data_IF_366015791247
#
_entry.id   IF_366015791247
#
_cell.length_a   1.000
_cell.length_b   1.000
_cell.length_c   1.000
_cell.angle_alpha   90.00
_cell.angle_beta   90.00
_cell.angle_gamma   90.00
#
_symmetry.space_group_name_H-M   'P 1'
#
loop_
_entity.id
_entity.type
_entity.pdbx_description
1 polymer ?
#
# COMPACT_ATOMS: atom_id res chain seq x y z
N UNK A 1 -15.09 -42.88 41.60
CA UNK A 1 -14.49 -42.79 40.55
C UNK A 1 -15.33 -42.09 38.92
N UNK A 2 -16.19 -41.92 38.80
CA UNK A 2 -16.78 -41.12 37.56
C UNK A 2 -16.24 -39.77 37.98
N UNK A 3 -16.29 -38.79 38.94
CA UNK A 3 -15.99 -37.62 38.75
C UNK A 3 -14.36 -37.37 38.76
N UNK A 4 -13.60 -38.10 39.47
CA UNK A 4 -12.20 -38.44 38.74
C UNK A 4 -11.64 -38.81 37.13
N UNK A 5 -12.82 -39.46 36.44
CA UNK A 5 -12.44 -39.59 35.71
C UNK A 5 -12.94 -38.16 33.94
N UNK A 6 -13.91 -37.45 34.65
CA UNK A 6 -14.52 -36.16 34.34
C UNK A 6 -13.27 -35.03 34.44
N UNK A 7 -12.97 -35.20 35.57
CA UNK A 7 -11.41 -34.32 36.04
C UNK A 7 -10.08 -34.58 34.94
N UNK A 8 -10.05 -36.06 34.91
CA UNK A 8 -8.93 -36.35 33.66
C UNK A 8 -9.58 -35.89 32.41
N UNK A 9 -10.71 -36.53 31.61
CA UNK A 9 -10.55 -36.00 30.35
C UNK A 9 -10.97 -34.54 30.46
N UNK A 10 -11.63 -33.44 31.38
CA UNK A 10 -11.05 -32.35 31.04
C UNK A 10 -9.96 -31.95 30.57
N UNK A 11 -9.39 -32.35 31.26
CA UNK A 11 -7.35 -31.58 31.29
C UNK A 11 -6.94 -32.42 29.85
N UNK A 12 -7.34 -33.38 29.67
CA UNK A 12 -7.20 -34.17 28.11
C UNK A 12 -7.53 -33.23 27.18
N UNK A 13 -8.88 -33.02 26.70
CA UNK A 13 -9.66 -31.87 26.03
C UNK A 13 -8.80 -30.66 25.94
N UNK A 14 -8.87 -30.11 27.00
CA UNK A 14 -7.99 -28.74 26.96
C UNK A 14 -6.55 -28.61 26.87
N UNK A 15 -5.85 -29.75 27.17
CA UNK A 15 -4.47 -30.28 26.30
C UNK A 15 -4.42 -30.00 24.89
N UNK A 16 -5.82 -31.13 24.59
CA UNK A 16 -5.81 -31.58 23.10
C UNK A 16 -6.48 -30.13 22.36
N UNK A 17 -7.33 -29.14 23.01
CA UNK A 17 -7.52 -27.88 22.63
C UNK A 17 -6.56 -27.25 21.89
N UNK A 18 -5.57 -26.77 22.98
CA UNK A 18 -4.22 -25.76 22.93
C UNK A 18 -2.95 -26.52 22.11
N UNK A 19 -2.80 -28.11 22.02
CA UNK A 19 -1.96 -28.39 20.87
C UNK A 19 -2.71 -27.97 19.60
N UNK A 20 -4.06 -28.46 19.53
CA UNK A 20 -4.58 -28.24 18.12
C UNK A 20 -4.30 -27.09 17.62
N UNK A 21 -4.84 -26.15 18.80
CA UNK A 21 -4.79 -24.85 17.67
C UNK A 21 -3.23 -24.13 17.53
N UNK A 22 -2.37 -24.84 18.31
CA UNK A 22 -1.13 -23.76 18.14
C UNK A 22 -0.73 -24.84 16.77
N UNK A 23 -1.08 -26.19 16.69
CA UNK A 23 -0.22 -26.98 15.44
C UNK A 23 -1.19 -25.93 14.14
N UNK A 24 -2.57 -25.78 13.99
CA UNK A 24 -3.01 -25.26 13.32
C UNK A 24 -2.68 -23.89 13.08
N UNK A 25 -2.75 -23.08 14.21
CA UNK A 25 -2.35 -21.75 13.71
C UNK A 25 -1.07 -21.71 13.16
N UNK A 26 0.01 -22.60 13.54
CA UNK A 26 1.52 -22.65 12.92
C UNK A 26 1.47 -23.71 11.48
N UNK A 27 0.76 -24.13 10.86
CA UNK A 27 0.45 -24.81 9.77
C UNK A 27 -0.20 -24.41 8.76
N UNK A 28 -1.05 -23.20 9.36
CA UNK A 28 -1.63 -21.97 8.25
C UNK A 28 -1.37 -20.63 8.43
N UNK A 29 0.19 -20.78 9.28
CA UNK A 29 1.00 -19.43 9.03
C UNK A 29 1.77 -19.38 8.09
N UNK A 30 1.27 -18.23 7.29
CA UNK A 30 2.53 -18.07 6.10
C UNK A 30 3.67 -18.22 6.28
N UNK A 31 4.16 -18.43 5.35
CA UNK A 31 6.28 -18.41 5.35
C UNK A 31 6.66 -16.95 5.24
N UNK A 32 6.19 -16.16 6.04
CA UNK A 32 6.79 -14.49 5.82
C UNK A 32 7.91 -14.23 7.10
N UNK A 33 8.56 -14.25 7.06
CA UNK A 33 9.85 -13.87 8.64
C UNK A 33 9.59 -12.32 8.68
N UNK A 34 9.23 -12.49 10.30
CA UNK A 34 9.34 -10.93 10.67
C UNK A 34 10.34 -10.13 11.22
N UNK A 35 10.35 -8.84 11.31
CA UNK A 35 11.33 -8.44 12.08
C UNK A 35 10.24 -6.80 12.13
N UNK A 36 9.65 -6.73 13.12
CA UNK A 36 8.96 -5.88 13.87
C UNK A 36 10.27 -4.87 14.73
N UNK A 37 11.51 -5.08 14.79
CA UNK A 37 12.37 -3.64 14.98
C UNK A 37 12.60 -3.18 13.98
N UNK A 38 12.39 -1.55 14.27
CA UNK A 38 13.07 -0.61 13.51
C UNK A 38 14.37 -1.20 12.37
N UNK A 39 13.78 -1.04 11.33
CA UNK A 39 15.46 -1.57 10.05
C UNK A 39 16.82 -0.49 10.17
N UNK A 40 17.68 -0.70 10.91
CA UNK A 40 18.26 0.68 10.61
C UNK A 40 19.60 -0.38 9.58
N UNK A 41 19.71 0.88 8.86
CA UNK A 41 20.26 0.71 7.44
C UNK A 41 21.58 0.97 7.72
N UNK A 42 22.25 -0.56 8.06
CA UNK A 42 23.59 -0.49 8.10
C UNK A 42 24.16 -0.81 7.13
N UNK A 43 25.92 -0.35 7.10
CA UNK A 43 26.92 -0.49 5.83
C UNK A 43 26.25 -2.30 5.53
N UNK A 44 25.68 -2.29 3.60
CA UNK A 44 25.93 -3.62 3.46
C UNK A 44 27.06 -4.16 3.13
N UNK A 45 26.75 -5.63 4.12
CA UNK A 45 28.04 -6.52 4.00
C UNK A 45 28.01 -7.06 2.92
N UNK A 46 28.88 -6.60 1.97
CA UNK A 46 28.51 -7.13 0.53
C UNK A 46 29.58 -8.52 0.06
N UNK A 47 29.05 -9.47 0.72
CA UNK A 47 29.30 -10.65 0.99
C UNK A 47 28.04 -11.60 1.17
N UNK A 48 26.67 -11.19 0.87
CA UNK A 48 25.55 -12.02 0.29
C UNK A 48 25.83 -12.51 -0.83
N UNK A 49 26.49 -13.54 -1.50
CA UNK A 49 26.99 -14.27 -2.61
C UNK A 49 26.16 -13.90 -4.18
N UNK A 50 26.97 -13.22 -4.60
CA UNK A 50 26.86 -13.40 -6.77
C UNK A 50 26.96 -14.14 -7.12
N UNK A 51 25.61 -15.26 -7.35
CA UNK A 51 25.66 -15.99 -7.91
C UNK A 51 24.09 -16.58 -8.15
N UNK A 52 23.25 -15.80 -9.14
CA UNK A 52 21.53 -16.25 -9.33
C UNK A 52 21.58 -15.50 -10.87
N UNK A 53 22.03 -15.58 -11.90
CA UNK A 53 22.18 -14.74 -13.21
C UNK A 53 20.24 -15.51 -13.86
N UNK A 54 19.60 -15.09 -13.34
CA UNK A 54 17.92 -15.57 -13.87
C UNK A 54 17.07 -15.36 -13.14
N UNK A 55 16.12 -14.67 -13.84
CA UNK A 55 14.30 -14.59 -13.53
C UNK A 55 13.76 -15.89 -12.82
N UNK A 56 13.64 -15.76 -11.60
CA UNK A 56 12.31 -16.59 -11.22
C UNK A 56 12.09 -16.59 -9.59
N UNK A 57 13.23 -16.38 -8.49
CA UNK A 57 13.10 -16.75 -7.53
C UNK A 57 13.77 -15.52 -6.44
N UNK A 58 13.38 -14.04 -6.92
CA UNK A 58 13.27 -13.06 -5.89
C UNK A 58 12.02 -13.03 -4.92
N UNK A 59 11.96 -13.58 -4.38
CA UNK A 59 11.06 -12.93 -2.98
C UNK A 59 11.49 -11.67 -1.91
N UNK A 60 10.69 -11.22 -1.16
CA UNK A 60 10.92 -10.28 -0.56
C UNK A 60 9.68 -8.62 -1.08
N UNK A 61 9.76 -7.96 -0.15
CA UNK A 61 8.91 -6.94 0.13
C UNK A 61 9.91 -5.61 -1.09
N UNK A 62 9.42 -5.05 -2.02
CA UNK A 62 9.98 -3.93 -2.41
C UNK A 62 8.70 -2.81 -2.43
N UNK A 63 9.75 -1.61 -1.87
CA UNK A 63 9.55 -0.41 -1.16
C UNK A 63 10.11 0.93 -1.90
N UNK A 64 8.73 1.57 -2.69
CA UNK A 64 8.80 2.95 -2.80
C UNK A 64 9.27 3.55 -1.74
N UNK A 65 9.91 4.43 -1.36
CA UNK A 65 9.80 5.69 -0.21
C UNK A 65 10.05 7.16 -0.49
N UNK A 66 8.89 7.90 0.00
CA UNK A 66 8.29 9.46 -0.40
C UNK A 66 10.16 10.01 0.19
N UNK A 67 10.11 9.47 1.43
CA UNK A 67 11.19 10.23 2.07
C UNK A 67 10.83 10.95 3.11
N UNK A 68 11.71 11.69 4.21
CA UNK A 68 11.19 12.53 5.45
C UNK A 68 12.13 13.65 5.24
N UNK A 69 12.22 14.18 6.18
CA UNK A 69 12.61 15.94 6.32
C UNK A 69 11.97 17.08 6.36
N UNK A 70 11.85 18.22 6.19
CA UNK A 70 10.91 19.02 5.76
C UNK A 70 10.55 18.93 4.66
N UNK A 71 8.76 18.52 4.61
CA UNK A 71 8.16 18.47 3.10
C UNK A 71 8.45 17.28 2.47
N UNK A 72 9.19 16.29 3.44
CA UNK A 72 9.30 15.08 2.50
C UNK A 72 9.98 14.70 1.80
N UNK A 73 10.61 15.52 0.97
CA UNK A 73 11.54 15.73 -0.11
C UNK A 73 12.84 14.98 0.19
N UNK A 74 13.26 14.34 1.51
CA UNK A 74 14.97 14.04 1.88
C UNK A 74 15.05 12.83 1.85
N UNK A 75 16.07 11.74 1.93
CA UNK A 75 16.29 10.59 1.97
C UNK A 75 15.39 9.19 1.26
N UNK A 76 14.16 10.13 0.61
CA UNK A 76 13.80 9.20 -0.89
C UNK A 76 15.05 7.71 -0.82
N UNK A 77 14.28 6.74 -0.84
CA UNK A 77 14.67 5.41 -1.97
C UNK A 77 13.99 4.58 -1.87
N UNK A 78 14.74 3.61 -2.70
CA UNK A 78 14.43 2.19 -3.29
C UNK A 78 14.63 1.40 -2.44
N UNK A 79 14.11 0.47 -1.80
CA UNK A 79 14.57 -1.00 -0.80
C UNK A 79 14.10 -2.29 -1.20
N UNK A 80 14.62 -3.35 -0.93
CA UNK A 80 14.01 -4.37 -0.63
C UNK A 80 14.25 -5.01 0.48
N UNK A 81 13.28 -5.34 1.21
CA UNK A 81 12.86 -6.57 2.21
C UNK A 81 12.75 -7.59 2.19
N UNK A 82 14.26 -8.44 2.60
CA UNK A 82 14.18 -9.82 2.74
C UNK A 82 14.34 -10.67 3.88
N UNK A 83 13.80 -11.50 4.75
CA UNK A 83 14.25 -12.11 5.36
C UNK A 83 14.02 -11.30 6.67
N UNK A 84 13.34 -10.04 6.86
CA UNK A 84 13.07 -9.15 8.07
C UNK A 84 14.15 -8.46 7.79
N UNK A 85 15.26 -8.00 6.96
CA UNK A 85 16.12 -7.55 6.66
C UNK A 85 16.46 -6.41 5.31
N UNK A 86 16.81 -5.36 5.14
CA UNK A 86 16.99 -4.34 4.21
C UNK A 86 18.32 -5.16 3.16
N UNK A 87 17.68 -6.01 1.82
CA UNK A 87 18.71 -6.96 1.10
C UNK A 87 19.54 -5.65 0.23
N UNK A 88 19.21 -4.84 0.07
CA UNK A 88 19.49 -3.82 -0.95
C UNK A 88 18.45 -2.30 -0.67
N UNK A 89 19.29 -1.03 -1.05
CA UNK A 89 18.74 -0.25 -1.02
C UNK A 89 19.37 1.06 -1.76
N UNK A 90 18.85 2.00 -2.55
CA UNK A 90 19.34 3.32 -3.56
C UNK A 90 18.38 4.01 -3.04
N UNK A 91 19.29 5.06 -2.80
CA UNK A 91 18.62 6.48 -2.22
C UNK A 91 19.41 7.72 -2.84
N UNK A 92 19.74 7.60 -4.27
CA UNK A 92 20.42 9.33 -4.47
C UNK A 92 19.22 10.16 -4.92
N UNK A 93 18.23 9.72 -5.06
CA UNK A 93 16.89 10.84 -5.80
C UNK A 93 16.48 11.11 -3.90
N UNK A 94 15.49 12.74 -4.09
CA UNK A 94 15.43 13.28 -2.86
C UNK A 94 13.65 12.25 -2.63
N UNK A 95 13.44 11.74 -3.16
CA UNK A 95 11.92 10.96 -3.71
C UNK A 95 11.69 10.09 -4.16
N UNK A 96 11.22 8.87 -3.71
CA UNK A 96 10.98 7.87 -5.04
C UNK A 96 9.40 7.57 -4.31
N UNK A 97 8.71 7.15 -5.25
CA UNK A 97 7.37 6.68 -5.01
C UNK A 97 7.13 5.39 -5.77
N UNK A 98 6.10 5.45 -6.99
CA UNK A 98 5.62 3.77 -7.43
C UNK A 98 6.88 3.01 -7.90
N UNK A 99 7.21 1.78 -7.35
CA UNK A 99 8.38 0.88 -7.68
C UNK A 99 7.63 -0.77 -7.96
N UNK A 100 7.95 -0.80 -9.64
CA UNK A 100 8.03 -2.17 -10.30
C UNK A 100 9.43 -2.82 -10.37
N UNK A 101 9.33 -4.12 -9.95
CA UNK A 101 10.36 -4.86 -10.78
C UNK A 101 9.89 -5.62 -11.73
N UNK A 102 11.07 -5.31 -12.45
CA UNK A 102 10.99 -5.71 -14.14
C UNK A 102 11.22 -6.85 -14.35
N UNK A 103 11.34 -7.79 -15.64
CA UNK A 103 11.29 -9.12 -16.04
C UNK A 103 12.73 -9.13 -15.83
N UNK A 104 13.76 -8.61 -16.62
CA UNK A 104 14.76 -8.65 -16.62
C UNK A 104 16.07 -8.39 -15.15
N UNK A 105 15.14 -8.52 -14.16
CA UNK A 105 15.75 -8.04 -12.31
C UNK A 105 15.68 -6.82 -12.61
N UNK A 106 15.97 -5.75 -13.41
CA UNK A 106 16.01 -4.52 -12.72
C UNK A 106 14.86 -3.86 -12.17
N UNK A 107 14.87 -2.90 -11.67
CA UNK A 107 13.60 -2.42 -10.70
C UNK A 107 13.38 -0.94 -11.44
N UNK A 108 12.10 -0.62 -11.78
CA UNK A 108 11.83 0.63 -11.89
C UNK A 108 11.16 1.39 -10.73
N UNK A 109 11.32 2.75 -10.93
CA UNK A 109 10.80 3.61 -10.01
C UNK A 109 10.51 4.85 -10.48
N UNK A 110 9.34 5.57 -9.94
CA UNK A 110 8.50 6.77 -10.04
C UNK A 110 9.91 7.92 -9.00
N UNK A 111 10.55 9.18 -9.23
CA UNK A 111 11.28 9.57 -8.75
C UNK A 111 10.89 11.16 -9.15
N UNK A 112 11.84 12.48 -8.16
CA UNK A 112 11.96 13.33 -7.81
C UNK A 112 13.23 14.24 -7.22
N UNK A 113 13.87 14.78 -7.87
CA UNK A 113 15.04 15.05 -7.32
C UNK A 113 15.63 16.62 -8.13
N UNK A 114 16.08 17.05 -6.68
CA UNK A 114 16.94 18.68 -7.26
C UNK A 114 17.75 18.65 -7.28
N UNK A 115 18.96 19.45 -8.17
CA UNK A 115 19.96 20.05 -8.25
C UNK A 115 20.25 20.21 -9.50
N UNK A 116 19.43 19.74 -10.78
CA UNK A 116 20.03 19.46 -12.32
C UNK A 116 20.64 20.76 -13.12
N UNK A 117 21.55 20.76 -13.49
CA UNK A 117 22.04 21.83 -14.26
C UNK A 117 21.97 21.98 -15.21
N UNK A 118 21.29 21.39 -16.14
CA UNK A 118 21.06 21.22 -17.90
C UNK A 118 19.53 20.63 -17.85
N UNK A 119 18.93 21.00 -18.96
CA UNK A 119 17.83 20.55 -19.35
C UNK A 119 16.45 20.84 -18.31
N UNK A 120 16.54 22.19 -17.76
CA UNK A 120 15.75 22.78 -17.15
C UNK A 120 14.79 23.71 -17.68
N UNK A 121 14.51 23.83 -19.00
CA UNK A 121 13.63 24.78 -19.51
C UNK A 121 12.43 23.89 -19.17
N UNK A 122 11.57 24.85 -19.49
CA UNK A 122 11.19 26.17 -18.97
C UNK A 122 11.24 26.71 -17.91
N UNK A 123 11.97 26.22 -17.01
CA UNK A 123 13.18 26.88 -15.62
C UNK A 123 14.40 26.99 -16.19
N UNK A 124 14.30 28.06 -14.35
CA UNK A 124 15.93 28.47 -14.29
C UNK A 124 16.77 27.47 -13.79
N UNK A 125 18.06 27.13 -13.78
CA UNK A 125 19.13 26.16 -13.19
C UNK A 125 19.39 26.55 -11.89
N UNK A 126 19.50 25.74 -10.90
CA UNK A 126 19.25 24.55 -10.82
C UNK A 126 17.86 24.70 -10.13
N UNK A 127 17.56 23.55 -11.26
CA UNK A 127 16.28 22.68 -11.50
C UNK A 127 16.32 21.56 -10.80
N UNK A 128 14.68 21.31 -10.38
CA UNK A 128 13.76 20.22 -9.61
C UNK A 128 13.26 19.60 -11.23
N UNK A 129 13.64 17.87 -11.60
CA UNK A 129 13.16 17.06 -12.02
C UNK A 129 12.28 16.01 -11.67
N UNK A 130 11.20 15.18 -12.36
CA UNK A 130 10.56 14.00 -12.12
C UNK A 130 10.49 13.47 -13.29
N UNK A 131 10.00 11.64 -13.07
CA UNK A 131 9.58 10.94 -14.00
C UNK A 131 10.60 9.86 -13.54
N UNK A 132 10.89 8.45 -14.36
CA UNK A 132 11.58 7.53 -13.44
C UNK A 132 12.70 7.21 -13.81
N UNK A 133 13.18 6.42 -13.23
CA UNK A 133 14.77 5.85 -13.25
C UNK A 133 14.74 4.36 -13.42
N UNK A 134 15.38 3.28 -13.91
CA UNK A 134 15.80 2.21 -13.92
C UNK A 134 16.91 1.85 -13.25
N UNK A 135 17.03 0.92 -12.28
CA UNK A 135 17.52 0.83 -11.44
C UNK A 135 18.11 -0.94 -11.22
N UNK A 136 19.57 -1.30 -11.65
CA UNK A 136 20.08 -2.61 -11.64
C UNK A 136 20.06 -2.49 -9.49
N UNK A 137 19.60 -3.64 -8.59
CA UNK A 137 19.87 -3.57 -7.64
C UNK A 137 21.12 -4.79 -7.46
N UNK A 138 21.66 -4.77 -8.25
CA UNK A 138 22.94 -6.26 -8.40
C UNK A 138 24.38 -6.02 -9.11
N UNK A 139 24.30 -4.45 -9.17
CA UNK A 139 25.41 -4.17 -10.35
C UNK A 139 26.71 -4.25 -9.25
N UNK A 140 27.53 -4.27 -10.07
CA UNK A 140 29.12 -4.37 -9.22
C UNK A 140 29.52 -2.77 -8.36
N UNK A 141 29.38 -2.65 -7.01
CA UNK A 141 29.45 -2.16 -6.09
C UNK A 141 28.32 -1.60 -5.55
N UNK A 142 26.99 -1.95 -5.38
CA UNK A 142 26.13 -1.55 -5.10
C UNK A 142 24.75 -1.64 -6.22
N UNK A 143 23.39 -1.02 -5.73
CA UNK A 143 22.74 -0.82 -6.29
C UNK A 143 22.97 0.20 -7.13
N UNK A 144 22.48 0.69 -8.66
CA UNK A 144 22.83 1.71 -9.29
C UNK A 144 21.59 1.95 -10.28
N UNK A 145 21.58 3.48 -10.60
CA UNK A 145 20.73 4.01 -11.78
C UNK A 145 21.04 3.61 -13.14
N UNK A 146 20.74 2.89 -13.82
CA UNK A 146 21.20 2.72 -15.22
C UNK A 146 20.88 3.55 -15.91
N UNK A 147 19.54 4.14 -16.07
CA UNK A 147 18.71 5.19 -16.91
C UNK A 147 17.92 6.14 -16.39
N UNK A 148 17.67 6.72 -16.74
CA UNK A 148 16.68 8.39 -16.32
C UNK A 148 16.04 8.80 -17.36
N UNK A 149 14.53 9.11 -17.49
CA UNK A 149 13.43 9.60 -17.45
C UNK A 149 13.01 10.87 -16.91
N UNK A 150 13.71 12.03 -17.26
CA UNK A 150 13.33 13.28 -16.42
C UNK A 150 13.01 14.14 -17.05
N UNK A 151 11.79 15.10 -16.63
CA UNK A 151 11.59 16.26 -17.26
C UNK A 151 11.46 17.56 -16.50
N UNK A 152 11.62 18.57 -16.49
CA UNK A 152 11.93 19.81 -15.47
C UNK A 152 10.22 19.97 -14.61
N UNK A 153 10.39 20.10 -13.59
CA UNK A 153 8.89 20.72 -12.85
C UNK A 153 9.02 21.95 -11.82
N UNK A 154 8.18 22.46 -11.69
CA UNK A 154 8.35 23.76 -11.90
C UNK A 154 8.87 23.90 -9.50
N UNK A 155 8.31 23.23 -8.94
CA UNK A 155 9.06 22.88 -7.76
C UNK A 155 9.04 21.46 -7.67
N UNK A 156 10.19 21.17 -6.59
CA UNK A 156 10.30 19.68 -5.96
C UNK A 156 9.29 19.39 -4.92
N UNK A 157 7.76 19.98 -5.40
CA UNK A 157 6.51 19.87 -4.03
C UNK A 157 5.42 19.90 -4.77
N UNK A 158 4.34 18.86 -4.84
CA UNK A 158 3.01 18.51 -5.64
C UNK A 158 3.55 18.98 -7.40
N UNK A 159 4.23 18.62 -7.61
CA UNK A 159 4.54 18.28 -8.71
C UNK A 159 5.65 17.11 -9.69
N UNK A 160 5.38 16.37 -8.69
CA UNK A 160 5.77 14.71 -9.29
C UNK A 160 5.48 14.52 -9.81
N UNK A 161 6.48 13.09 -10.67
CA UNK A 161 5.36 11.85 -11.14
C UNK A 161 5.22 10.83 -9.89
N UNK A 162 4.17 10.70 -9.60
CA UNK A 162 4.23 9.16 -8.10
C UNK A 162 4.08 8.50 -8.90
N UNK A 163 3.94 7.86 -10.04
CA UNK A 163 3.30 6.70 -10.59
C UNK A 163 3.70 6.26 -12.17
N UNK A 164 4.59 5.10 -12.58
CA UNK A 164 4.77 4.58 -13.92
C UNK A 164 4.79 3.41 -13.95
N UNK A 165 4.34 3.37 -15.21
CA UNK A 165 3.83 1.58 -15.40
C UNK A 165 4.91 1.61 -16.58
N UNK A 166 5.19 -0.02 -16.92
CA UNK A 166 5.47 -0.32 -17.92
C UNK A 166 4.49 -1.57 -18.74
N UNK A 167 3.96 -0.61 -20.15
CA UNK A 167 2.97 -0.83 -20.86
C UNK A 167 3.78 -2.55 -21.84
N UNK A 168 4.70 -2.24 -22.39
CA UNK A 168 5.58 -2.78 -23.39
C UNK A 168 6.81 -2.87 -23.09
N UNK A 169 8.06 -3.41 -23.70
CA UNK A 169 9.48 -2.89 -23.94
C UNK A 169 9.59 -1.46 -24.41
N UNK A 170 9.93 -0.50 -23.45
CA UNK A 170 10.45 0.86 -24.33
C UNK A 170 9.13 1.59 -23.90
N UNK A 171 7.69 1.30 -23.73
CA UNK A 171 6.64 1.99 -23.63
C UNK A 171 6.18 1.84 -22.43
N UNK A 172 5.99 2.99 -21.91
CA UNK A 172 6.17 3.20 -20.26
C UNK A 172 4.47 4.65 -20.94
N UNK A 173 3.93 4.31 -19.25
CA UNK A 173 2.30 5.14 -18.64
C UNK A 173 3.07 5.68 -17.47
N UNK A 174 2.76 7.23 -17.48
CA UNK A 174 3.21 8.08 -16.24
C UNK A 174 2.06 9.10 -16.14
N UNK A 175 2.01 9.22 -14.64
CA UNK A 175 1.39 10.46 -13.86
C UNK A 175 2.53 11.67 -14.44
N UNK A 176 1.51 12.83 -14.49
CA UNK A 176 2.11 14.06 -14.29
C UNK A 176 1.44 14.99 -13.43
N UNK A 177 1.79 15.20 -12.28
CA UNK A 177 1.13 16.14 -11.45
C UNK A 177 1.11 17.47 -11.67
N UNK A 178 2.83 18.11 -12.52
CA UNK A 178 2.73 19.50 -12.73
C UNK A 178 1.70 20.00 -14.04
N UNK A 179 1.41 19.36 -15.04
CA UNK A 179 0.44 19.68 -15.84
C UNK A 179 -1.12 18.97 -15.83
N UNK A 180 -1.09 17.74 -14.65
CA UNK A 180 -2.24 16.94 -14.76
C UNK A 180 -2.63 16.39 -15.29
N UNK A 181 -2.02 15.44 -15.93
CA UNK A 181 -2.42 14.73 -17.04
C UNK A 181 -1.84 12.86 -16.80
N UNK A 182 -1.95 12.59 -17.64
CA UNK A 182 -1.26 10.92 -17.96
C UNK A 182 -0.71 10.87 -19.14
N UNK A 183 0.23 10.49 -19.67
CA UNK A 183 0.89 10.38 -21.43
C UNK A 183 1.68 9.27 -21.03
N UNK A 184 1.78 8.54 -22.19
CA UNK A 184 2.60 7.41 -22.82
C UNK A 184 3.69 7.76 -23.70
N UNK A 185 4.97 7.06 -23.23
CA UNK A 185 6.36 7.61 -23.42
C UNK A 185 6.89 6.55 -24.33
N UNK A 186 7.30 6.67 -25.54
CA UNK A 186 7.90 5.41 -26.17
C UNK A 186 9.26 5.95 -27.13
N UNK A 187 10.36 5.51 -27.12
CA UNK A 187 11.50 6.18 -27.16
C UNK A 187 11.96 7.52 -26.68
N UNK A 188 11.00 7.48 -25.53
CA UNK A 188 11.50 9.20 -24.78
C UNK A 188 10.56 10.47 -25.41
N UNK A 189 9.50 9.96 -26.46
CA UNK A 189 8.41 10.79 -26.96
C UNK A 189 7.85 10.53 -26.50
N UNK A 190 6.99 11.32 -26.52
CA UNK A 190 5.08 11.29 -25.75
C UNK A 190 4.19 11.31 -26.88
N UNK A 191 4.01 10.09 -26.78
CA UNK A 191 3.16 9.45 -28.42
C UNK A 191 1.90 9.51 -28.30
N UNK A 192 1.18 9.60 -26.84
CA UNK A 192 -0.32 9.90 -26.55
C UNK A 192 -0.07 10.60 -25.32
N UNK A 193 -1.22 11.23 -24.51
CA UNK A 193 -1.65 11.91 -23.60
C UNK A 193 -2.87 12.55 -23.31
N UNK A 194 -4.09 12.43 -21.82
CA UNK A 194 -4.65 12.51 -21.48
C UNK A 194 -4.72 13.95 -20.50
N UNK A 195 -5.43 15.21 -20.78
CA UNK A 195 -5.46 16.32 -19.64
C UNK A 195 -6.51 16.52 -18.99
N UNK A 196 -5.97 15.75 -18.14
CA UNK A 196 -7.45 16.35 -17.10
C UNK A 196 -8.27 17.35 -17.44
N UNK A 197 -8.02 18.87 -17.77
CA UNK A 197 -8.68 19.90 -18.31
C UNK A 197 -9.59 19.93 -19.19
N UNK A 198 -9.72 18.35 -19.75
CA UNK A 198 -10.79 18.11 -20.38
C UNK A 198 -11.99 17.80 -19.70
N UNK A 199 -11.76 17.54 -18.59
CA UNK A 199 -12.81 16.57 -18.00
C UNK A 199 -12.88 17.85 -16.56
N UNK A 200 -11.81 18.56 -16.11
CA UNK A 200 -12.35 19.05 -14.73
C UNK A 200 -11.69 20.86 -14.76
N UNK A 201 -12.36 21.59 -14.26
CA UNK A 201 -12.24 23.20 -14.38
C UNK A 201 -10.73 23.47 -14.16
N UNK A 202 -9.86 23.48 -15.10
CA UNK A 202 -8.62 23.78 -14.66
C UNK A 202 -8.16 24.91 -14.33
N UNK A 203 -6.97 25.53 -13.56
CA UNK A 203 -6.61 26.94 -13.44
C UNK A 203 -5.87 27.65 -14.39
N UNK A 204 -6.04 28.92 -14.76
CA UNK A 204 -5.20 29.56 -15.96
C UNK A 204 -3.65 29.03 -15.84
N UNK A 205 -2.65 28.78 -15.04
CA UNK A 205 -1.65 28.05 -14.80
C UNK A 205 -1.77 26.93 -14.14
N UNK A 206 -1.56 25.38 -14.51
CA UNK A 206 -1.55 24.63 -14.17
C UNK A 206 -0.76 24.38 -13.02
N UNK A 207 0.51 24.34 -13.17
CA UNK A 207 1.82 24.14 -13.06
C UNK A 207 1.94 25.02 -11.84
N UNK A 208 1.13 25.90 -11.27
CA UNK A 208 1.23 27.02 -9.98
C UNK A 208 0.24 26.47 -8.67
N UNK A 209 -0.37 25.15 -8.93
CA UNK A 209 -1.55 25.04 -7.98
C UNK A 209 -1.42 23.38 -8.15
N UNK A 210 -1.90 22.75 -6.52
CA UNK A 210 -1.46 21.44 -6.91
C UNK A 210 -3.41 21.28 -6.38
N UNK A 211 -4.22 21.14 -7.89
CA UNK A 211 -5.28 21.59 -7.69
C UNK A 211 -6.16 19.94 -7.66
N UNK A 212 -5.27 19.22 -8.87
CA UNK A 212 -5.82 17.84 -8.73
C UNK A 212 -5.37 16.68 -8.03
N UNK A 213 -4.33 17.16 -7.78
CA UNK A 213 -2.84 16.33 -7.34
C UNK A 213 -3.12 14.25 -8.01
N UNK A 214 -3.23 14.19 -9.41
CA UNK A 214 -2.82 12.90 -9.76
C UNK A 214 -1.88 12.46 -9.39
N UNK A 215 -2.19 11.34 -8.35
CA UNK A 215 -1.36 10.26 -7.79
C UNK A 215 -0.38 9.14 -8.43
N UNK A 216 -1.94 8.41 -9.08
CA UNK A 216 -1.88 7.09 -9.77
C UNK A 216 -2.21 6.99 -10.90
N UNK A 217 -1.74 5.97 -12.22
CA UNK A 217 -2.22 5.86 -13.47
C UNK A 217 -2.19 4.23 -13.50
N UNK A 218 -3.24 3.29 -13.52
CA UNK A 218 -2.97 2.12 -13.66
C UNK A 218 -3.67 1.68 -14.93
N UNK A 219 -2.73 0.66 -15.73
CA UNK A 219 -3.19 -0.28 -16.86
C UNK A 219 -3.95 -1.54 -16.71
N UNK A 220 -5.57 -1.03 -17.42
CA UNK A 220 -6.39 -2.16 -16.58
C UNK A 220 -6.60 -2.56 -18.53
N UNK A 221 -6.62 -2.17 -19.22
CA UNK A 221 -6.40 -2.78 -20.00
C UNK A 221 -5.34 -1.90 -21.47
N UNK A 222 -5.01 -2.56 -22.31
CA UNK A 222 -4.70 -2.27 -23.88
C UNK A 222 -5.03 -0.73 -23.95
N UNK A 223 -6.47 -0.29 -23.96
CA UNK A 223 -6.59 0.74 -24.05
C UNK A 223 -7.53 1.54 -23.01
N UNK A 224 -7.41 1.22 -21.41
CA UNK A 224 -8.10 2.03 -20.58
C UNK A 224 -7.28 2.31 -19.69
N UNK A 225 -7.25 3.20 -18.70
CA UNK A 225 -6.35 3.39 -17.71
C UNK A 225 -7.21 3.67 -16.27
N UNK A 226 -6.72 2.81 -15.44
CA UNK A 226 -7.33 3.86 -13.70
C UNK A 226 -6.58 4.86 -13.64
N UNK A 227 -7.41 6.09 -13.15
CA UNK A 227 -6.50 7.22 -13.10
C UNK A 227 -6.60 7.61 -11.34
N UNK A 228 -6.11 7.56 -10.68
CA UNK A 228 -6.51 8.76 -9.27
C UNK A 228 -6.26 10.00 -9.08
N UNK A 229 -7.47 10.61 -9.12
CA UNK A 229 -7.61 11.99 -8.79
C UNK A 229 -7.93 12.61 -7.58
N UNK A 230 -6.64 12.68 -6.66
CA UNK A 230 -6.65 12.50 -5.38
C UNK A 230 -7.51 13.56 -4.65
N UNK A 231 -6.92 15.23 -5.04
CA UNK A 231 -8.24 16.20 -4.61
C UNK A 231 -9.56 16.08 -4.93
N UNK A 232 -9.96 15.13 -5.90
CA UNK A 232 -11.28 15.88 -6.14
C UNK A 232 -12.20 14.17 -5.41
N UNK A 233 -11.39 13.37 -4.83
CA UNK A 233 -12.16 12.40 -4.35
C UNK A 233 -12.93 11.24 -5.41
N UNK A 234 -11.88 11.22 -6.53
CA UNK A 234 -12.45 10.42 -7.65
C UNK A 234 -11.41 9.71 -8.46
N UNK A 235 -11.85 8.35 -8.79
CA UNK A 235 -11.18 7.87 -9.74
C UNK A 235 -11.60 8.00 -10.99
N UNK A 236 -10.84 7.93 -11.91
CA UNK A 236 -11.02 8.14 -13.47
C UNK A 236 -11.24 6.38 -14.01
N UNK A 237 -11.53 5.61 -15.15
CA UNK A 237 -11.31 4.99 -16.06
C UNK A 237 -11.54 5.81 -17.80
N UNK A 238 -10.03 6.12 -17.65
CA UNK A 238 -9.82 7.06 -19.23
C UNK A 238 -9.75 6.05 -20.63
N UNK A 239 -10.21 6.10 -21.29
CA UNK A 239 -10.59 5.25 -22.56
C UNK A 239 -9.51 5.75 -23.61
N UNK A 240 -8.73 5.39 -24.58
CA UNK A 240 -7.70 5.89 -25.46
C UNK A 240 -8.53 6.31 -26.75
N UNK A 241 -8.55 7.40 -26.51
CA UNK A 241 -10.12 8.11 -27.99
C UNK A 241 -10.94 8.39 -27.89
N UNK A 242 -11.43 7.88 -26.55
CA UNK A 242 -12.64 8.46 -26.30
C UNK A 242 -12.75 9.79 -25.14
N UNK A 243 -11.97 9.43 -23.79
CA UNK A 243 -11.92 10.11 -22.70
C UNK A 243 -11.88 9.51 -21.54
N UNK A 244 -12.68 10.57 -20.61
CA UNK A 244 -13.36 9.33 -19.40
C UNK A 244 -14.77 8.47 -19.70
N UNK A 245 -14.58 7.27 -19.73
CA UNK A 245 -15.93 6.53 -19.83
C UNK A 245 -16.38 6.32 -18.31
N UNK A 246 -15.72 6.28 -17.73
CA UNK A 246 -16.56 5.75 -16.23
C UNK A 246 -15.81 6.69 -15.18
N UNK A 247 -16.57 6.92 -14.15
CA UNK A 247 -15.84 7.62 -12.88
C UNK A 247 -16.50 7.16 -11.63
N UNK A 248 -15.17 6.86 -10.59
CA UNK A 248 -15.77 5.95 -9.18
C UNK A 248 -15.88 7.06 -8.45
N UNK A 249 -17.05 7.28 -7.55
CA UNK A 249 -17.28 8.44 -6.60
C UNK A 249 -18.07 9.62 -7.47
N UNK A 250 -18.35 9.44 -8.91
CA UNK A 250 -19.23 10.10 -9.40
C UNK A 250 -19.89 11.73 -8.20
N UNK A 251 -19.61 12.91 -8.65
CA UNK A 251 -20.12 13.74 -7.97
C UNK A 251 -21.97 13.83 -8.41
N UNK A 252 -23.09 13.70 -7.13
CA UNK A 252 -23.76 13.88 -7.45
C UNK A 252 -24.58 15.35 -6.56
N UNK A 253 -23.81 16.34 -6.58
CA UNK A 253 -23.76 17.69 -5.74
C UNK A 253 -24.07 17.72 -4.36
N UNK A 254 -22.72 16.52 -4.30
CA UNK A 254 -21.93 16.28 -2.37
C UNK A 254 -21.86 17.81 -2.28
N UNK A 255 -21.24 18.49 -0.97
CA UNK A 255 -20.41 19.12 -0.81
C UNK A 255 -19.23 19.35 -1.01
N UNK A 256 -19.04 20.33 -2.15
CA UNK A 256 -17.63 20.88 -2.46
C UNK A 256 -16.88 21.05 -1.45
N UNK A 257 -17.03 21.82 -0.39
CA UNK A 257 -15.90 22.08 0.61
C UNK A 257 -15.20 21.33 1.08
N UNK A 258 -15.37 19.57 1.01
CA UNK A 258 -14.51 18.39 1.01
C UNK A 258 -13.46 18.33 0.13
N UNK A 259 -13.60 18.77 -1.22
CA UNK A 259 -12.15 18.82 -1.96
C UNK A 259 -11.87 20.71 -2.31
N UNK A 260 -12.19 21.10 -1.58
CA UNK A 260 -11.40 22.85 -1.85
C UNK A 260 -10.47 23.32 -0.90
N UNK A 261 -10.10 22.37 -0.18
CA UNK A 261 -8.79 21.66 0.78
C UNK A 261 -8.68 23.16 1.11
N UNK A 262 -9.71 24.17 1.70
CA UNK A 262 -9.81 25.42 2.49
C UNK A 262 -9.65 26.06 1.39
N UNK A 263 -9.79 26.50 0.35
CA UNK A 263 -9.69 27.37 -0.85
C UNK A 263 -8.37 26.63 -1.69
N UNK A 264 -7.42 25.99 -1.62
CA UNK A 264 -6.08 25.77 -2.32
C UNK A 264 -5.81 24.64 -3.04
N UNK A 265 -7.20 23.66 -3.39
CA UNK A 265 -7.17 22.87 -4.15
C UNK A 265 -8.34 22.99 -5.12
N UNK A 266 -9.20 21.85 -5.34
CA UNK A 266 -10.31 22.16 -6.46
C UNK A 266 -10.78 23.87 -6.16
N UNK A 267 -11.04 24.62 -7.12
CA UNK A 267 -11.52 25.57 -7.33
C UNK A 267 -12.28 25.87 -8.25
N UNK A 268 -13.08 26.78 -8.05
CA UNK A 268 -14.13 27.00 -9.51
C UNK A 268 -13.56 28.15 -10.30
N UNK A 269 -13.26 27.72 -11.36
CA UNK A 269 -12.07 28.46 -12.32
C UNK A 269 -12.64 28.69 -13.86
N UNK A 270 -13.69 28.54 -13.50
CA UNK A 270 -14.55 29.31 -14.84
C UNK A 270 -15.98 30.03 -14.30
N UNK A 271 -16.04 29.98 -12.86
CA UNK A 271 -17.05 30.88 -11.96
C UNK A 271 -18.61 30.00 -12.41
N UNK A 272 -18.99 28.90 -12.88
CA UNK A 272 -20.06 28.04 -12.97
C UNK A 272 -20.69 27.51 -11.58
N UNK A 273 -20.39 27.42 -10.70
CA UNK A 273 -20.39 27.65 -9.20
C UNK A 273 -20.62 26.08 -8.38
N UNK A 274 -19.75 25.07 -9.14
CA UNK A 274 -19.63 24.06 -9.32
C UNK A 274 -18.16 23.22 -9.22
N UNK A 275 -17.79 22.29 -8.60
CA UNK A 275 -16.83 21.80 -8.62
C UNK A 275 -16.98 20.45 -8.59
N UNK A 276 -16.54 19.18 -9.38
CA UNK A 276 -16.84 17.92 -9.74
C UNK A 276 -15.96 17.28 -8.34
N UNK A 277 -16.59 16.99 -7.05
CA UNK A 277 -16.41 16.79 -5.86
C UNK A 277 -17.15 15.52 -5.46
N UNK A 278 -16.32 13.89 -5.58
CA UNK A 278 -17.20 13.10 -4.64
C UNK A 278 -16.91 13.16 -3.25
N UNK A 279 -17.96 12.00 -2.71
CA UNK A 279 -18.05 11.89 -1.84
C UNK A 279 -17.26 11.12 -0.61
N UNK A 280 -16.92 12.04 0.45
CA UNK A 280 -15.41 11.58 0.63
C UNK A 280 -16.04 11.05 2.14
N UNK A 281 -17.49 10.31 2.37
CA UNK A 281 -17.55 9.50 2.77
C UNK A 281 -17.46 7.75 2.23
N UNK A 282 -17.29 7.92 1.00
CA UNK A 282 -16.91 6.57 -0.06
C UNK A 282 -15.74 6.65 0.13
N UNK A 283 -14.72 7.66 -0.34
CA UNK A 283 -13.15 7.93 -0.19
C UNK A 283 -12.97 9.51 0.14
N UNK A 284 -11.38 10.04 0.40
CA UNK A 284 -11.64 11.58 0.90
C UNK A 284 -9.17 11.06 0.64
N UNK A 285 -9.06 12.02 -0.52
CA UNK A 285 -7.94 11.78 -0.90
C UNK A 285 -7.10 10.56 -0.80
N UNK A 286 -7.56 9.83 -1.87
CA UNK A 286 -6.91 8.32 -1.84
C UNK A 286 -5.77 8.51 -2.52
N UNK A 287 -5.44 6.87 -2.17
CA UNK A 287 -4.10 6.58 -3.09
C UNK A 287 -4.16 5.00 -3.84
N UNK A 288 -3.05 4.74 -5.08
CA UNK A 288 -2.63 3.76 -5.67
C UNK A 288 -4.01 2.83 -5.28
N UNK A 289 -4.95 3.18 -6.19
CA UNK A 289 -6.29 2.08 -6.59
C UNK A 289 -5.49 0.87 -6.98
N UNK A 290 -5.72 -0.45 -6.91
CA UNK A 290 -5.81 -1.55 -7.23
C UNK A 290 -6.96 -2.15 -8.23
N UNK A 291 -7.24 -1.79 -9.22
CA UNK A 291 -7.85 -2.65 -10.40
C UNK A 291 -8.68 -4.03 -9.97
N UNK A 292 -9.76 -4.68 -9.47
CA UNK A 292 -9.67 -5.88 -9.22
C UNK A 292 -10.62 -6.63 -10.38
N UNK A 293 -11.32 -5.71 -10.98
CA UNK A 293 -11.95 -5.99 -11.79
C UNK A 293 -13.75 -5.28 -12.13
N UNK A 294 -13.96 -5.72 -13.03
CA UNK A 294 -15.52 -4.44 -13.80
C UNK A 294 -16.41 -4.61 -12.26
N UNK A 295 -16.03 -3.49 -12.04
CA UNK A 295 -16.94 -3.08 -10.56
C UNK A 295 -16.45 -3.73 -9.93
N UNK A 296 -15.42 -3.96 -8.74
CA UNK A 296 -14.47 -3.85 -7.88
C UNK A 296 -13.03 -3.54 -7.51
N UNK A 297 -12.63 -2.41 -7.00
CA UNK A 297 -11.34 -1.69 -6.95
C UNK A 297 -11.05 -1.51 -5.60
N UNK A 298 -9.40 -1.76 -5.25
CA UNK A 298 -8.99 -1.89 -3.87
C UNK A 298 -8.72 -0.12 -3.46
N UNK A 299 -8.31 0.45 -2.64
CA UNK A 299 -7.47 2.07 -2.16
C UNK A 299 -7.71 2.26 -0.81
N UNK A 300 -6.33 2.47 -1.14
CA UNK A 300 -5.68 3.30 0.12
C UNK A 300 -6.82 4.55 0.42
N UNK A 301 -7.47 4.79 0.83
CA UNK A 301 -8.59 5.77 1.31
C UNK A 301 -7.98 6.45 2.21
N UNK A 302 -6.65 7.15 2.11
CA UNK A 302 -5.76 7.95 2.87
C UNK A 302 -6.84 9.32 3.89
N UNK A 303 -7.26 9.67 3.68
CA UNK A 303 -8.05 10.77 4.41
C UNK A 303 -8.89 10.17 4.85
N UNK A 304 -9.35 8.83 5.13
CA UNK A 304 -9.98 8.43 6.09
C UNK A 304 -9.38 7.66 7.47
N UNK A 305 -7.79 7.50 6.94
CA UNK A 305 -7.24 6.43 7.60
C UNK A 305 -7.27 5.15 7.70
N UNK A 306 -7.86 4.48 6.44
CA UNK A 306 -8.46 3.18 5.89
C UNK A 306 -8.22 2.69 4.69
N UNK A 307 -8.40 1.22 4.59
CA UNK A 307 -8.33 0.92 3.26
C UNK A 307 -9.75 0.36 3.20
N UNK A 308 -10.24 0.67 1.89
CA UNK A 308 -11.72 0.22 1.16
C UNK A 308 -11.84 -0.61 -0.06
N UNK A 309 -12.60 -1.62 0.19
CA UNK A 309 -12.64 -2.49 -1.17
C UNK A 309 -13.78 -1.54 -1.87
N UNK A 310 -13.94 -1.06 -3.33
CA UNK A 310 -15.26 -0.54 -3.53
C UNK A 310 -15.91 -1.49 -4.54
N UNK A 311 -17.22 -1.54 -4.18
CA UNK A 311 -18.36 -1.83 -4.98
C UNK A 311 -19.30 -1.32 -5.87
N UNK A 312 -19.40 -1.73 -7.90
CA UNK A 312 -20.30 -0.99 -8.16
C UNK A 312 -21.57 -1.95 -7.95
N UNK A 313 -22.72 -0.92 -7.44
CA UNK A 313 -23.82 -1.34 -6.95
C UNK A 313 -25.14 -0.15 -7.65
N UNK A 314 -25.25 -1.08 -9.22
CA UNK A 314 -26.13 0.50 -9.68
C UNK A 314 -25.34 0.67 -10.40
N UNK A 315 -25.75 2.05 -10.25
CA UNK A 315 -25.24 3.85 -10.35
C UNK A 315 -24.07 3.85 -9.62
N UNK A 316 -23.93 3.24 -8.60
CA UNK A 316 -23.08 3.77 -7.66
C UNK A 316 -21.94 3.20 -7.29
N UNK A 317 -20.95 3.39 -6.75
CA UNK A 317 -19.52 2.83 -6.03
C UNK A 317 -19.90 2.65 -4.50
N UNK A 318 -19.71 1.79 -3.86
CA UNK A 318 -20.10 1.66 -2.59
C UNK A 318 -19.00 0.81 -1.46
N UNK A 319 -18.50 1.14 -0.41
CA UNK A 319 -17.36 0.58 0.35
C UNK A 319 -18.15 -0.99 0.36
N UNK A 320 -17.58 -2.26 0.02
CA UNK A 320 -18.13 -3.14 0.81
C UNK A 320 -17.11 -4.43 1.98
N UNK A 321 -16.12 -3.69 2.04
CA UNK A 321 -14.74 -4.00 3.29
C UNK A 321 -14.08 -2.77 3.45
N UNK A 322 -13.96 -2.61 4.68
CA UNK A 322 -12.58 -1.93 5.38
C UNK A 322 -12.22 -1.96 6.24
N UNK A 323 -11.18 -1.49 6.43
CA UNK A 323 -9.76 -2.07 7.27
C UNK A 323 -9.43 -0.41 8.04
N UNK A 324 -10.16 -0.01 9.27
CA UNK A 324 -9.35 0.88 9.88
C UNK A 324 -8.47 0.55 10.96
N UNK A 325 -8.06 -0.43 11.25
CA UNK A 325 -7.54 -0.73 12.14
C UNK A 325 -6.08 -1.96 11.80
N UNK A 326 -5.16 -2.33 12.13
CA UNK A 326 -4.15 -3.46 12.03
C UNK A 326 -3.28 -3.58 13.21
N UNK A 327 -3.41 -5.16 13.79
CA UNK A 327 -2.51 -5.50 15.11
C UNK A 327 -2.60 -4.67 16.17
N UNK A 328 -3.78 -4.13 16.41
CA UNK A 328 -4.14 -3.10 17.53
C UNK A 328 -3.94 -1.57 17.68
N UNK A 329 -3.74 -0.85 16.44
CA UNK A 329 -3.07 -0.28 15.88
C UNK A 329 -4.27 0.60 14.39
N UNK A 330 -4.72 1.58 14.87
CA UNK A 330 -5.30 2.72 13.96
C UNK A 330 -4.48 3.06 12.81
N UNK A 331 -5.15 2.40 11.62
CA UNK A 331 -3.96 3.04 10.25
C UNK A 331 -3.89 4.57 10.45
N UNK A 332 -2.59 5.24 9.93
CA UNK A 332 -2.34 6.50 10.06
C UNK A 332 -1.82 6.86 8.23
N UNK A 333 -2.62 7.14 7.66
CA UNK A 333 -2.73 7.63 6.43
C UNK A 333 -2.09 6.61 5.50
N UNK A 334 -2.81 5.09 5.19
CA UNK A 334 -2.48 4.55 3.99
C UNK A 334 -2.64 5.15 2.75
N UNK A 335 -1.29 4.67 2.13
CA UNK A 335 -0.64 5.48 0.63
C UNK A 335 -0.81 4.02 -0.29
N UNK A 336 -1.06 3.07 0.23
CA UNK A 336 -1.00 0.97 -0.88
C UNK A 336 -1.50 0.36 -0.38
N UNK A 337 -2.12 -0.35 -1.07
CA UNK A 337 -3.00 -1.75 -0.62
C UNK A 337 -3.09 -2.18 -1.99
N UNK A 338 -2.56 -3.55 -1.87
CA UNK A 338 -2.50 -4.79 -2.61
C UNK A 338 -3.30 -6.09 -2.53
N UNK A 339 -4.03 -6.45 -3.31
CA UNK A 339 -4.85 -7.41 -3.38
C UNK A 339 -3.85 -8.53 -3.77
N UNK A 340 -3.17 -9.53 -3.01
CA UNK A 340 -1.95 -10.65 -3.20
C UNK A 340 -3.02 -11.80 -3.75
N UNK A 341 -2.44 -12.92 -4.54
CA UNK A 341 -3.08 -14.04 -5.04
C UNK A 341 -3.42 -15.09 -4.19
N UNK A 342 -2.95 -15.38 -2.91
CA UNK A 342 -3.38 -15.71 -1.79
C UNK A 342 -4.51 -15.13 -1.01
N UNK A 343 -5.21 -14.21 -2.07
CA UNK A 343 -6.45 -13.36 -0.73
C UNK A 343 -6.09 -12.31 -0.04
N UNK A 344 -4.87 -12.27 0.22
CA UNK A 344 -4.39 -11.40 1.67
C UNK A 344 -4.58 -9.77 1.08
N UNK A 345 -4.17 -8.84 1.55
CA UNK A 345 -4.19 -7.79 1.30
C UNK A 345 -2.51 -7.14 1.95
N UNK A 346 -1.60 -6.89 0.78
CA UNK A 346 -0.61 -5.77 1.85
C UNK A 346 -1.01 -4.44 1.84
N UNK A 347 -0.58 -3.88 2.57
CA UNK A 347 -0.85 -2.32 3.03
C UNK A 347 0.25 -1.75 3.31
N UNK A 348 0.42 -0.80 2.91
CA UNK A 348 1.59 0.13 3.40
C UNK A 348 0.92 1.39 3.85
N UNK A 349 1.08 1.55 5.62
CA UNK A 349 0.49 2.20 6.58
C UNK A 349 1.49 3.25 6.97
N UNK A 350 1.36 4.16 6.03
CA UNK A 350 2.69 5.41 5.95
C UNK A 350 3.01 5.92 6.91
N UNK A 351 2.38 6.34 8.07
CA UNK A 351 2.41 7.59 9.06
C UNK A 351 3.06 6.37 10.08
N UNK A 352 2.39 5.24 10.43
CA UNK A 352 2.87 4.48 10.97
C UNK A 352 4.20 3.25 10.29
N UNK A 353 4.72 3.76 9.70
CA UNK A 353 5.63 3.71 9.64
C UNK A 353 6.35 2.20 9.31
N UNK A 354 4.95 1.34 8.86
CA UNK A 354 4.98 -0.18 8.92
C UNK A 354 4.80 -0.83 6.96
N UNK A 355 4.54 -1.70 6.73
CA UNK A 355 4.04 -2.56 5.50
C UNK A 355 3.62 -3.72 6.30
N UNK A 356 2.16 -4.12 6.39
CA UNK A 356 1.67 -5.27 6.62
C UNK A 356 0.84 -6.09 5.66
N UNK A 357 1.06 -7.05 5.73
CA UNK A 357 0.24 -7.90 5.11
C UNK A 357 -1.12 -8.67 6.32
N UNK A 358 -2.90 -8.82 5.77
CA UNK A 358 -3.44 -9.27 5.96
C UNK A 358 -4.28 -9.62 5.76
N UNK A 359 -4.89 -10.77 6.09
CA UNK A 359 -6.44 -11.83 5.36
C UNK A 359 -7.98 -10.67 5.49
N UNK A 360 -8.68 -11.18 4.88
CA UNK A 360 -10.11 -10.67 4.17
C UNK A 360 -10.72 -10.31 5.79
N UNK A 361 -10.42 -11.02 6.93
CA UNK A 361 -11.07 -10.92 8.73
C UNK A 361 -10.21 -9.86 9.14
N UNK A 362 -9.49 -9.26 8.59
CA UNK A 362 -8.05 -8.51 9.67
C UNK A 362 -6.98 -8.71 10.48
N UNK A 363 -7.11 -10.22 10.57
CA UNK A 363 -5.59 -10.77 10.86
C UNK A 363 -4.30 -10.51 10.17
N UNK A 364 -3.51 -9.94 11.33
CA UNK A 364 -2.12 -9.65 10.27
C UNK A 364 -0.99 -10.48 10.36
N UNK A 365 -0.58 -11.18 9.24
CA UNK A 365 -0.22 -12.06 8.73
C UNK A 365 1.13 -11.85 8.54
N UNK A 366 1.64 -10.37 8.01
CA UNK A 366 3.18 -10.49 8.22
C UNK A 366 3.00 -8.87 8.25
N UNK A 367 4.37 -8.66 8.94
CA UNK A 367 4.70 -6.77 9.27
C UNK A 367 5.92 -6.43 9.40
N UNK A 368 6.61 -5.55 8.95
CA UNK A 368 7.72 -4.81 8.90
C UNK A 368 7.91 -3.67 9.18
N UNK A 369 8.81 -3.06 9.80
CA UNK A 369 9.26 -1.59 9.82
C UNK A 369 9.71 -0.78 8.50
N UNK A 370 10.04 0.33 8.32
CA UNK A 370 10.61 1.25 7.83
C UNK A 370 11.67 1.49 8.29
N UNK A 371 12.75 1.52 6.72
CA UNK A 371 14.42 2.04 7.55
C UNK A 371 14.29 3.63 8.38
N UNK A 372 15.17 3.75 9.00
CA UNK A 372 14.96 4.78 9.94
C UNK A 372 15.43 6.16 9.24
N UNK A 373 16.54 5.69 8.04
CA UNK A 373 17.02 6.99 7.27
C UNK A 373 15.79 7.18 6.12
N UNK A 374 15.06 6.36 5.89
CA UNK A 374 13.46 6.50 4.20
C UNK A 374 12.83 6.18 5.46
N UNK A 375 11.60 6.94 6.18
CA UNK A 375 10.49 6.29 7.21
C UNK A 375 9.11 6.51 6.35
N UNK A 376 9.29 6.87 5.45
CA UNK A 376 7.80 6.85 4.55
C UNK A 376 7.27 6.10 3.38
N UNK A 377 7.13 5.11 3.60
CA UNK A 377 7.10 4.22 2.39
C UNK A 377 5.98 4.57 1.94
N UNK A 378 5.75 4.49 0.76
CA UNK A 378 4.69 5.33 -0.44
C UNK A 378 4.21 3.93 -1.03
N UNK A 379 4.37 2.89 -1.43
CA UNK A 379 4.18 1.51 -2.05
C UNK A 379 5.07 0.66 -1.91
N UNK A 380 4.52 -0.65 -1.62
CA UNK A 380 5.03 -1.88 -1.81
C UNK A 380 4.27 -3.25 -2.44
N UNK A 381 5.16 -3.17 -3.40
CA UNK A 381 4.93 -4.76 -4.03
C UNK A 381 5.57 -5.63 -3.28
N UNK A 382 4.49 -7.11 -3.55
CA UNK A 382 5.29 -8.55 -3.41
C UNK A 382 5.65 -8.81 -3.99
N UNK A 383 7.36 -9.38 -4.08
CA UNK A 383 7.92 -10.01 -4.85
C UNK A 383 7.39 -11.34 -4.95
N UNK A 384 7.58 -12.14 -6.26
CA UNK A 384 7.43 -11.77 -7.39
C UNK A 384 6.14 -11.26 -8.08
N UNK A 385 5.13 -11.65 -7.47
CA UNK A 385 3.99 -11.24 -7.94
C UNK A 385 3.76 -9.88 -8.81
N UNK A 386 4.11 -8.78 -7.92
CA UNK A 386 3.73 -6.97 -7.92
C UNK A 386 2.59 -6.60 -8.23
N UNK A 387 2.26 -5.65 -8.43
CA UNK A 387 1.23 -5.05 -8.71
C UNK A 387 0.23 -5.23 -9.65
N UNK A 388 -1.16 -6.06 -9.86
CA UNK A 388 -1.95 -6.24 -10.95
C UNK A 388 -3.19 -5.89 -11.19
N UNK A 389 -3.57 -5.27 -12.51
CA UNK A 389 -4.98 -5.27 -12.33
C UNK A 389 -5.51 -6.80 -12.95
N UNK A 390 -6.82 -7.06 -11.86
CA UNK A 390 -7.47 -8.18 -11.96
C UNK A 390 -7.23 -9.49 -11.03
N UNK A 391 -6.90 -8.90 -9.83
CA UNK A 391 -6.57 -9.33 -8.04
C UNK A 391 -8.15 -9.65 -7.83
N UNK A 392 -8.03 -10.99 -6.74
CA UNK A 392 -9.58 -11.41 -6.41
C UNK A 392 -10.14 -10.71 -5.47
N UNK A 393 -11.30 -10.30 -5.97
CA UNK A 393 -12.48 -9.04 -5.21
C UNK A 393 -12.83 -9.96 -3.92
N UNK A 394 -13.31 -9.52 -2.92
CA UNK A 394 -14.21 -10.38 -1.57
C UNK A 394 -15.26 -10.68 -2.45
N UNK A 395 -16.54 -11.48 -1.80
CA UNK A 395 -17.17 -11.97 -1.23
C UNK A 395 -18.04 -10.47 -1.00
N UNK A 396 -18.87 -10.06 -1.20
CA UNK A 396 -19.96 -8.64 -0.63
C UNK A 396 -21.51 -9.43 -0.45
N UNK A 397 -21.69 -9.96 0.45
CA UNK A 397 -23.29 -10.38 0.98
C UNK A 397 -23.74 -9.76 1.31
N UNK A 398 -24.71 -8.65 1.15
CA UNK A 398 -25.51 -8.09 1.85
C UNK A 398 -24.90 -6.56 1.08
N UNK A 399 -26.17 -5.60 1.19
CA UNK A 399 -25.52 -4.07 1.43
C UNK A 399 -24.88 -3.37 2.38
N UNK A 400 -24.14 -4.09 3.32
CA UNK A 400 -23.68 -3.50 4.68
C UNK A 400 -21.86 -3.40 4.38
N UNK A 401 -21.38 -2.47 4.69
CA UNK A 401 -20.09 -2.59 4.71
C UNK A 401 -19.53 -3.52 5.27
N UNK A 402 -18.27 -4.76 4.91
CA UNK A 402 -17.82 -5.43 6.04
C UNK A 402 -16.46 -4.81 6.94
N UNK A 403 -17.02 -3.84 7.98
CA UNK A 403 -15.81 -3.23 8.39
C UNK A 403 -15.40 -4.60 9.54
N UNK A 404 -14.09 -4.79 9.58
CA UNK A 404 -12.68 -5.52 9.99
C UNK A 404 -12.68 -5.00 11.73
N UNK A 405 -13.27 -5.99 12.44
CA UNK A 405 -12.93 -5.63 13.72
C UNK A 405 -12.08 -6.58 14.41
N UNK A 406 -10.95 -6.43 15.03
CA UNK A 406 -10.33 -7.71 15.88
C UNK A 406 -10.01 -7.41 17.23
N UNK A 407 -10.99 -6.55 17.56
CA UNK A 407 -10.49 -6.36 19.03
C UNK A 407 -11.32 -7.26 19.44
N UNK A 408 -10.99 -7.83 20.72
CA UNK A 408 -11.59 -8.38 21.68
C UNK A 408 -11.15 -7.84 23.14
N UNK A 409 -11.83 -6.64 23.82
CA UNK A 409 -11.76 -6.14 24.70
C UNK A 409 -10.90 -6.21 26.13
N UNK A 410 -9.63 -6.52 26.26
CA UNK A 410 -8.41 -7.09 27.18
C UNK A 410 -7.58 -8.41 26.95
N UNK A 411 -8.31 -8.99 25.45
CA UNK A 411 -6.96 -9.98 24.91
C UNK A 411 -5.93 -9.38 24.15
N UNK A 412 -6.83 -8.16 23.42
CA UNK A 412 -5.42 -7.45 22.65
C UNK A 412 -4.24 -6.86 23.52
N UNK A 413 -4.81 -6.25 24.57
CA UNK A 413 -3.68 -5.57 25.50
C UNK A 413 -3.01 -6.66 26.11
N UNK A 414 -3.71 -7.45 26.92
CA UNK A 414 -2.67 -9.41 27.19
C UNK A 414 -2.12 -10.06 26.03
N UNK A 415 -2.24 -9.86 24.74
CA UNK A 415 -1.54 -10.22 23.56
C UNK A 415 -0.50 -9.18 23.68
N UNK A 416 -0.66 -7.94 23.27
CA UNK A 416 0.09 -6.96 23.57
C UNK A 416 1.41 -7.01 24.82
N UNK A 417 1.19 -7.09 26.15
CA UNK A 417 1.18 -7.97 27.23
C UNK A 417 2.59 -9.00 27.04
N UNK A 418 1.76 -9.74 26.37
CA UNK A 418 2.30 -11.56 25.87
C UNK A 418 3.58 -11.15 25.07
N UNK A 419 3.32 -10.45 24.26
CA UNK A 419 4.80 -10.49 23.09
C UNK A 419 5.66 -9.50 23.98
N UNK A 420 5.39 -8.37 24.48
CA UNK A 420 6.49 -7.61 25.51
C UNK A 420 7.04 -8.45 25.98
N UNK A 421 6.95 -9.80 27.18
CA UNK A 421 6.96 -10.52 27.78
C UNK A 421 7.96 -11.66 27.17
N UNK A 422 7.06 -11.73 25.99
CA UNK A 422 7.68 -13.30 25.15
C UNK A 422 8.17 -13.17 23.88
N UNK A 423 9.11 -12.25 23.48
CA UNK A 423 8.98 -11.52 21.97
C UNK A 423 9.06 -12.25 20.96
N UNK A 424 9.32 -13.73 21.35
CA UNK A 424 9.31 -14.95 19.80
C UNK A 424 8.14 -15.44 20.09
N UNK A 425 7.19 -14.73 20.02
CA UNK A 425 5.62 -14.89 20.10
C UNK A 425 5.58 -15.09 19.17
N UNK A 426 5.00 -16.12 18.27
CA UNK A 426 4.71 -16.07 16.55
C UNK A 426 3.38 -14.73 16.13
N UNK A 427 3.97 -14.12 14.85
CA UNK A 427 2.80 -13.17 14.73
C UNK A 427 1.44 -13.59 14.76
N UNK A 428 1.31 -14.79 14.07
CA UNK A 428 0.13 -15.75 13.38
C UNK A 428 -0.85 -16.20 14.84
N UNK A 429 -0.11 -16.13 15.89
CA UNK A 429 -0.52 -16.03 17.43
C UNK A 429 -1.55 -15.13 17.78
N UNK A 430 -2.67 -14.99 17.49
CA UNK A 430 -3.44 -13.85 17.48
C UNK A 430 -4.51 -14.20 18.93
N UNK A 431 -5.41 -13.04 18.59
CA UNK A 431 -6.38 -13.05 20.09
C UNK A 431 -7.16 -14.81 20.16
N UNK A 432 -7.62 -14.82 19.34
CA UNK A 432 -8.28 -16.20 18.97
C UNK A 432 -7.22 -17.47 19.86
N UNK A 433 -6.08 -17.49 19.55
CA UNK A 433 -5.22 -18.13 19.72
C UNK A 433 -4.93 -17.77 21.69
N UNK A 434 -4.96 -16.98 21.73
CA UNK A 434 -4.75 -16.51 23.25
C UNK A 434 -5.94 -16.74 23.98
N UNK A 435 -7.03 -16.48 23.22
CA UNK A 435 -8.30 -17.00 24.46
C UNK A 435 -8.54 -18.06 24.55
N UNK A 436 -8.51 -18.93 23.08
CA UNK A 436 -8.35 -21.08 23.61
C UNK A 436 -6.80 -21.09 24.28
N UNK A 437 -6.07 -20.78 24.47
CA UNK A 437 -4.99 -20.92 25.60
C UNK A 437 -5.14 -20.64 26.82
N UNK A 438 -6.00 -19.47 26.70
CA UNK A 438 -6.35 -19.23 28.33
C UNK A 438 -7.73 -20.11 28.80
N UNK A 439 -8.67 -20.15 27.61
CA UNK A 439 -9.62 -21.32 28.51
C UNK A 439 -9.00 -22.67 28.85
N UNK A 440 -7.75 -23.36 28.04
CA UNK A 440 -7.49 -24.62 27.92
C UNK A 440 -6.83 -24.53 29.49
N UNK A 441 -5.89 -23.41 29.46
CA UNK A 441 -5.39 -23.05 31.08
C UNK A 441 -7.00 -23.18 32.37
N UNK A 442 -7.29 -22.74 32.22
CA UNK A 442 -8.66 -22.69 33.13
C UNK A 442 -9.03 -24.26 33.07
N UNK A 443 -9.22 -24.53 32.06
CA UNK A 443 -9.73 -26.07 32.24
C UNK A 443 -8.62 -26.94 32.50
N UNK A 444 -7.61 -26.94 32.40
CA UNK A 444 -6.53 -27.97 32.95
C UNK A 444 -6.19 -27.64 34.76
N UNK A 445 -6.64 -26.12 35.21
CA UNK A 445 -6.47 -26.00 36.34
C UNK A 445 -7.85 -26.78 37.13
N UNK A 446 -9.41 -26.43 36.29
CA UNK A 446 -10.56 -27.06 36.88
C UNK A 446 -10.28 -28.29 37.15
N UNK A 447 -9.46 -29.20 36.06
CA UNK A 447 -9.46 -30.55 35.37
C UNK A 447 -8.65 -31.04 36.75
N UNK A 448 -7.88 -30.49 36.68
CA UNK A 448 -6.65 -30.39 38.07
C UNK A 448 -7.23 -30.84 38.83
N UNK A 449 -7.22 -29.84 39.99
CA UNK A 449 -8.75 -29.70 41.17
C UNK A 449 -9.60 -30.62 41.14
N UNK A 450 -10.59 -30.82 40.33
CA UNK A 450 -11.71 -32.00 40.61
C UNK A 450 -10.91 -33.72 41.02
N UNK A 451 -9.68 -33.85 39.84
CA UNK A 451 -9.42 -35.08 40.07
C UNK A 451 -9.04 -35.24 41.11
N UNK A 452 -8.20 -33.79 41.88
CA UNK A 452 -7.31 -33.96 42.89
C UNK A 452 -8.66 -34.34 44.50
N UNK A 453 -9.62 -33.30 44.11
CA UNK A 453 -10.82 -33.56 45.24
C UNK A 453 -11.31 -34.45 45.21
N UNK A 454 -11.44 -35.12 43.85
CA UNK A 454 -12.49 -36.35 43.80
C UNK A 454 -11.66 -38.21 43.51
N UNK A 455 -9.93 -37.86 43.77
CA UNK A 455 -8.91 -39.13 43.63
C UNK A 455 -9.07 -39.80 45.09
N UNK A 456 -9.46 -39.30 46.36
CA UNK A 456 -10.06 -40.01 47.78
C UNK A 456 -10.63 -41.03 47.80
#
# INVERSE_FOLDING_TARGET
MERARRGVALVAVSLLLFSSTLVVGAVTAPDLGVGGERIDAGPADANASANAIGSANVTGTLVGSHGGGPGWHGKGSVYLIRDGAIAWQEGSADSYFDVTRLPNGTVMAGFMHSGYETGCAPYDAPCTKTGFRIIDPHAAGGPTVLSEYAFPVRTGKNSETHDVERLEPGVFLLSDMEHERIFVLEDGEITWQWNASRFYDAPPDATRHDWLHINDVDAISDTRYLVSVRNSNQLLVVERGEGVVEVVNEDRGTDDEACRGGGKQLLDFDDDGEVRCGDPGVMDHQHNPQWLGPGAILVADSGNDRVVELHKRGDRWVPVWSLESAGGMDLDWPRDADRLDNGNTLVTDTLNKRVFEVTQNGTVVWSTGTPSNSPIPYEAERLPEGERAGATAYEASGDGVHTVDNDIPGLSLALLGLRAVVPQTPFWFVETHLAVSLASLVGVVVGGVDWFRHRR
#
